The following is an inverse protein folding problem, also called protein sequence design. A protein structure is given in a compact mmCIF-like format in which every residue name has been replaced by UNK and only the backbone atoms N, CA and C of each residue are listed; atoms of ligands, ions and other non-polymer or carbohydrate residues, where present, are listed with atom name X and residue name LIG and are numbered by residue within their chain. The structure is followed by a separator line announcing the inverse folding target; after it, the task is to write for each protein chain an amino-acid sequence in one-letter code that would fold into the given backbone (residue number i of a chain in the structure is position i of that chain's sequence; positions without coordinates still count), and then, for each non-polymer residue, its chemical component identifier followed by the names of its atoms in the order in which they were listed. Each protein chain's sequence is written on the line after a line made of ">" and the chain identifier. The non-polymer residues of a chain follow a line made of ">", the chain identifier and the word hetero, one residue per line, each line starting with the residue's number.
data_IF_063806121109
#
_entry.id   IF_063806121109
#
_cell.length_a   1.000
_cell.length_b   1.000
_cell.length_c   1.000
_cell.angle_alpha   90.00
_cell.angle_beta   90.00
_cell.angle_gamma   90.00
#
_symmetry.space_group_name_H-M   'P 1'
#
loop_
_entity.id
_entity.type
_entity.pdbx_description
1 polymer ?
#
# COMPACT_ATOMS: atom_id res chain seq x y z
N UNK A 1 3.23 -34.42 24.02
CA UNK A 1 2.26 -33.87 22.93
C UNK A 1 1.19 -35.05 23.12
N UNK A 2 1.51 -36.08 23.46
CA UNK A 2 -0.02 -37.01 23.31
C UNK A 2 -1.17 -36.93 24.29
N UNK A 3 -0.49 -35.96 25.20
CA UNK A 3 -1.35 -35.74 26.24
C UNK A 3 -2.69 -34.99 26.11
N UNK A 4 -2.45 -34.02 25.45
CA UNK A 4 -3.75 -32.97 24.65
C UNK A 4 -4.86 -33.84 23.75
N UNK A 5 -3.68 -34.90 22.78
CA UNK A 5 -4.37 -35.37 21.67
C UNK A 5 -6.28 -36.25 21.98
N UNK A 6 -6.09 -36.44 22.88
CA UNK A 6 -7.21 -37.28 23.28
C UNK A 6 -8.45 -36.55 24.23
N UNK A 7 -8.18 -35.06 24.19
CA UNK A 7 -8.94 -34.29 24.60
C UNK A 7 -9.79 -33.80 23.74
N UNK A 8 -11.23 -33.09 23.83
CA UNK A 8 -11.72 -32.82 22.77
C UNK A 8 -11.35 -31.00 23.52
N UNK A 9 -11.64 -30.25 22.03
CA UNK A 9 -11.18 -28.83 22.35
C UNK A 9 -11.92 -27.99 22.92
N UNK A 10 -13.04 -27.96 23.71
CA UNK A 10 -14.23 -27.93 24.43
C UNK A 10 -13.32 -27.72 25.81
N UNK A 11 -12.50 -29.43 26.31
CA UNK A 11 -11.94 -29.39 27.26
C UNK A 11 -10.34 -29.64 27.03
N UNK A 12 -9.63 -28.89 26.59
CA UNK A 12 -8.93 -28.11 26.28
C UNK A 12 -8.94 -26.59 26.76
N UNK A 13 -9.71 -25.58 26.48
CA UNK A 13 -10.44 -24.64 26.49
C UNK A 13 -10.90 -24.08 27.83
N UNK A 14 -11.28 -25.43 28.80
CA UNK A 14 -11.33 -25.03 30.19
C UNK A 14 -10.27 -25.36 31.06
N UNK A 15 -9.29 -25.77 30.53
CA UNK A 15 -8.14 -26.47 31.10
C UNK A 15 -7.22 -24.75 30.80
N UNK A 16 -7.71 -24.50 29.70
CA UNK A 16 -6.70 -23.50 29.44
C UNK A 16 -6.87 -22.20 30.56
N UNK A 17 -8.07 -22.35 31.43
CA UNK A 17 -8.98 -21.12 32.05
C UNK A 17 -8.62 -21.61 33.22
N UNK A 18 -8.13 -22.68 33.49
CA UNK A 18 -7.75 -23.32 34.35
C UNK A 18 -6.13 -22.83 34.92
N UNK A 19 -5.41 -22.26 34.23
CA UNK A 19 -4.34 -21.81 33.95
C UNK A 19 -3.16 -22.65 32.96
N UNK A 20 -3.40 -23.52 32.83
CA UNK A 20 -2.64 -24.10 31.88
C UNK A 20 -2.12 -23.67 30.29
N UNK A 21 -1.59 -22.36 29.99
CA UNK A 21 -1.60 -21.43 29.32
C UNK A 21 -0.63 -22.37 28.34
N UNK A 22 0.16 -23.69 27.79
CA UNK A 22 0.97 -24.62 26.98
C UNK A 22 -0.13 -24.86 26.14
N UNK A 23 -1.69 -25.48 26.63
CA UNK A 23 -2.68 -25.52 25.47
C UNK A 23 -2.84 -24.38 24.65
N UNK A 24 -2.22 -23.53 24.41
CA UNK A 24 -2.75 -22.02 23.66
C UNK A 24 -1.84 -22.29 22.38
N UNK A 25 -0.47 -22.68 22.84
CA UNK A 25 0.54 -23.01 21.56
C UNK A 25 -0.13 -24.52 20.69
N UNK A 26 -0.58 -25.38 21.56
CA UNK A 26 -1.21 -26.59 21.14
C UNK A 26 -2.65 -26.42 20.04
N UNK A 27 -3.32 -25.63 20.32
CA UNK A 27 -4.47 -24.98 19.73
C UNK A 27 -4.05 -24.29 18.30
N UNK A 28 -2.92 -23.34 18.73
CA UNK A 28 -3.23 -22.77 17.43
C UNK A 28 -1.85 -23.44 16.43
N UNK A 29 -1.35 -24.30 16.75
CA UNK A 29 -0.75 -25.67 16.32
C UNK A 29 -1.53 -26.17 15.30
N UNK A 30 -2.42 -27.07 15.79
CA UNK A 30 -3.71 -27.83 15.51
C UNK A 30 -4.18 -27.25 14.33
N UNK A 31 -4.42 -25.90 14.72
CA UNK A 31 -5.84 -24.87 14.00
C UNK A 31 -5.34 -24.18 12.72
N UNK A 32 -3.63 -24.33 12.86
CA UNK A 32 -2.51 -23.94 11.65
C UNK A 32 -3.29 -23.76 10.01
N UNK A 33 -3.39 -25.57 10.00
CA UNK A 33 -3.51 -25.54 8.25
C UNK A 33 -5.19 -24.94 8.24
N UNK A 34 -5.94 -24.97 8.93
CA UNK A 34 -7.37 -24.30 8.64
C UNK A 34 -6.97 -22.63 8.51
N UNK A 35 -6.16 -21.96 9.18
CA UNK A 35 -6.28 -20.77 8.85
C UNK A 35 -5.29 -20.34 7.58
N UNK A 36 -4.34 -21.22 7.41
CA UNK A 36 -3.72 -21.27 5.79
C UNK A 36 -4.73 -21.66 4.82
N UNK A 37 -5.68 -22.66 4.86
CA UNK A 37 -6.87 -23.01 4.12
C UNK A 37 -7.87 -21.71 3.45
N UNK A 38 -8.48 -21.05 5.01
CA UNK A 38 -8.84 -19.85 5.00
C UNK A 38 -8.06 -18.22 4.10
N UNK A 39 -7.05 -18.25 4.34
CA UNK A 39 -6.20 -17.32 3.72
C UNK A 39 -6.02 -17.37 2.06
N UNK A 40 -5.67 -18.62 2.07
CA UNK A 40 -5.33 -19.05 0.76
C UNK A 40 -6.96 -19.16 -0.48
N UNK A 41 -7.77 -19.21 -0.18
CA UNK A 41 -9.58 -18.79 -0.46
C UNK A 41 -9.25 -17.46 -0.53
N UNK A 42 -8.76 -16.68 0.06
CA UNK A 42 -9.20 -15.08 -0.04
C UNK A 42 -8.09 -14.33 -0.67
N UNK A 43 -8.36 -13.18 -1.04
CA UNK A 43 -7.17 -12.07 -1.82
C UNK A 43 -7.35 -10.85 -0.61
N UNK A 44 -5.85 -10.48 -0.43
CA UNK A 44 -5.74 -8.99 0.13
C UNK A 44 -5.00 -8.33 -0.39
N UNK A 45 -5.69 -7.26 -1.09
CA UNK A 45 -5.15 -5.95 -2.09
C UNK A 45 -4.10 -5.30 -1.50
N UNK A 46 -2.85 -5.05 -2.03
CA UNK A 46 -1.78 -4.91 -1.61
C UNK A 46 -0.73 -5.48 -0.40
N UNK A 47 -1.43 -6.62 0.17
CA UNK A 47 -0.76 -7.50 0.75
C UNK A 47 -0.25 -8.57 0.59
N UNK A 48 0.64 -9.64 1.21
CA UNK A 48 1.15 -11.28 0.80
C UNK A 48 0.27 -11.72 1.30
N UNK A 49 -0.29 -12.99 0.93
CA UNK A 49 -0.82 -13.91 1.69
C UNK A 49 -0.72 -14.72 3.40
N UNK A 50 0.71 -14.13 3.27
CA UNK A 50 1.69 -14.44 4.92
C UNK A 50 0.91 -13.44 5.53
N UNK A 51 0.54 -12.16 5.22
CA UNK A 51 -0.42 -10.83 6.06
C UNK A 51 -1.65 -11.28 6.51
N UNK A 52 -2.01 -12.38 5.71
CA UNK A 52 -3.60 -12.84 5.98
C UNK A 52 -3.78 -13.75 6.67
N UNK A 53 -2.43 -14.80 6.35
CA UNK A 53 -2.55 -15.94 7.92
C UNK A 53 -1.96 -15.46 8.92
N UNK A 54 -1.39 -14.09 9.10
CA UNK A 54 -0.94 -13.69 10.72
C UNK A 54 -2.71 -13.01 11.10
N UNK A 55 -3.72 -11.91 10.09
CA UNK A 55 -4.53 -12.14 10.49
C UNK A 55 -5.85 -13.04 11.46
N UNK A 56 -5.62 -14.43 10.44
CA UNK A 56 -6.46 -15.22 10.84
C UNK A 56 -5.89 -15.86 11.86
N UNK A 57 -4.66 -15.83 12.28
CA UNK A 57 -4.01 -16.28 13.56
C UNK A 57 -4.63 -15.12 14.40
N UNK A 58 -4.52 -14.50 14.33
CA UNK A 58 -5.20 -13.03 15.50
C UNK A 58 -6.58 -13.50 15.95
N UNK A 59 -7.37 -13.93 14.24
CA UNK A 59 -8.93 -14.41 14.41
C UNK A 59 -9.02 -15.34 15.56
N UNK A 60 -8.05 -16.75 15.13
CA UNK A 60 -8.29 -17.88 16.31
C UNK A 60 -7.99 -17.59 17.68
N UNK A 61 -6.60 -16.68 17.85
CA UNK A 61 -6.20 -16.10 19.32
C UNK A 61 -7.84 -15.38 20.13
N UNK A 62 -8.33 -14.59 19.19
CA UNK A 62 -9.76 -13.93 19.57
C UNK A 62 -10.68 -15.41 20.17
N UNK A 63 -10.67 -16.37 19.41
CA UNK A 63 -11.63 -17.54 19.76
C UNK A 63 -11.68 -18.55 20.51
N UNK A 64 -9.98 -18.61 20.94
CA UNK A 64 -9.90 -19.08 21.89
C UNK A 64 -10.08 -18.64 23.00
N UNK A 65 -9.90 -16.91 23.11
CA UNK A 65 -10.33 -16.35 24.62
C UNK A 65 -11.96 -16.06 24.62
N UNK A 66 -12.50 -15.82 23.70
CA UNK A 66 -14.14 -15.69 23.67
C UNK A 66 -14.82 -17.06 23.55
N UNK A 67 -14.22 -18.06 22.83
CA UNK A 67 -15.32 -19.41 23.31
C UNK A 67 -16.28 -19.51 24.43
N UNK A 68 -17.68 -19.66 24.30
CA UNK A 68 -18.80 -20.52 25.26
C UNK A 68 -18.72 -21.38 24.67
N UNK A 69 -18.81 -23.02 25.66
CA UNK A 69 -18.84 -23.75 25.26
C UNK A 69 -20.53 -23.72 25.47
N UNK A 70 -21.54 -23.07 26.24
CA UNK A 70 -22.83 -22.93 26.79
C UNK A 70 -23.53 -22.51 25.03
N UNK A 71 -23.08 -21.99 24.27
CA UNK A 71 -23.67 -21.54 23.42
C UNK A 71 -24.20 -23.10 22.04
N UNK A 72 -23.69 -23.64 22.70
CA UNK A 72 -24.23 -25.18 21.83
C UNK A 72 -23.31 -25.42 20.47
N UNK A 73 -22.55 -24.61 19.85
CA UNK A 73 -21.58 -24.50 19.16
C UNK A 73 -20.47 -25.58 19.21
N UNK A 74 -19.45 -26.17 18.59
CA UNK A 74 -18.26 -26.47 18.36
C UNK A 74 -17.30 -25.47 18.25
N UNK A 75 -16.45 -25.72 19.20
CA UNK A 75 -15.02 -25.01 18.95
C UNK A 75 -14.92 -24.69 17.27
N UNK A 76 -14.75 -25.83 16.84
CA UNK A 76 -13.79 -25.76 15.41
C UNK A 76 -14.76 -24.67 14.59
N UNK A 77 -16.13 -24.76 14.58
CA UNK A 77 -17.38 -23.80 13.79
C UNK A 77 -17.31 -22.36 14.69
N UNK A 78 -16.69 -22.38 15.59
CA UNK A 78 -16.31 -20.72 16.35
C UNK A 78 -15.09 -20.05 15.98
N UNK A 79 -14.05 -21.22 15.86
CA UNK A 79 -12.81 -20.74 15.42
C UNK A 79 -12.65 -20.50 13.73
N UNK A 80 -13.46 -20.99 13.34
CA UNK A 80 -13.46 -20.53 11.40
C UNK A 80 -14.09 -20.02 11.31
N UNK A 81 -15.00 -19.38 12.32
CA UNK A 81 -15.97 -18.07 12.06
C UNK A 81 -15.00 -16.61 12.21
N UNK A 82 -14.55 -16.51 13.22
CA UNK A 82 -13.80 -16.00 13.98
C UNK A 82 -12.52 -15.52 12.77
N UNK A 83 -11.91 -16.60 12.59
CA UNK A 83 -10.59 -17.08 11.32
C UNK A 83 -11.05 -15.79 10.18
N UNK A 84 -12.40 -16.17 9.45
CA UNK A 84 -12.77 -15.95 8.69
C UNK A 84 -13.20 -14.57 8.69
N UNK A 85 -14.12 -13.93 9.69
CA UNK A 85 -14.05 -12.73 9.75
C UNK A 85 -12.84 -11.45 10.61
N UNK A 86 -12.30 -12.10 10.91
CA UNK A 86 -11.02 -11.52 11.12
C UNK A 86 -10.26 -11.13 9.57
N UNK A 87 -10.20 -11.62 8.79
CA UNK A 87 -9.42 -11.94 7.54
C UNK A 87 -9.95 -11.05 7.20
N UNK A 88 -12.09 -10.77 6.68
CA UNK A 88 -12.40 -10.50 6.07
C UNK A 88 -12.24 -8.84 6.91
N UNK A 89 -12.41 -8.31 7.50
CA UNK A 89 -11.80 -7.05 8.69
C UNK A 89 -10.72 -6.85 7.79
N UNK A 90 -9.61 -7.28 7.73
CA UNK A 90 -8.17 -7.03 7.35
C UNK A 90 -8.73 -6.79 5.62
N UNK A 91 -9.11 -7.55 4.78
CA UNK A 91 -9.40 -7.14 3.65
C UNK A 91 -9.78 -5.92 3.33
N UNK A 92 -11.26 -5.95 3.81
CA UNK A 92 -12.12 -3.87 4.04
C UNK A 92 -11.42 -2.90 4.35
N UNK A 93 -10.34 -2.74 5.31
CA UNK A 93 -9.33 -2.51 5.61
C UNK A 93 -8.27 -1.87 4.81
N UNK A 94 -8.00 -3.02 3.98
CA UNK A 94 -7.00 -3.02 3.13
C UNK A 94 -7.40 -2.13 1.62
N UNK A 95 -8.95 -2.11 1.75
CA UNK A 95 -9.80 -1.52 -0.02
C UNK A 95 -10.28 -0.12 0.42
N UNK A 96 -9.49 0.45 1.61
CA UNK A 96 -9.53 1.70 2.29
C UNK A 96 -9.46 2.81 1.26
N UNK A 97 -9.71 4.41 0.53
CA UNK A 97 -9.16 4.64 -0.58
C UNK A 97 -8.26 5.73 0.40
N UNK A 98 -8.02 5.60 1.47
CA UNK A 98 -6.96 6.07 2.34
C UNK A 98 -5.26 5.68 2.18
N UNK A 99 -5.45 3.90 1.65
CA UNK A 99 -3.93 2.83 1.44
C UNK A 99 -4.24 2.77 -0.03
N UNK A 100 -5.15 3.24 -1.09
CA UNK A 100 -5.35 2.68 -2.35
C UNK A 100 -3.93 3.46 -3.38
N UNK A 101 -3.12 4.53 -2.70
CA UNK A 101 -1.98 5.35 -3.77
C UNK A 101 -0.74 4.02 -3.31
N UNK A 102 -0.71 3.56 -1.55
CA UNK A 102 0.48 2.54 -1.40
C UNK A 102 -0.05 1.61 -1.99
N UNK A 103 -0.82 0.83 -2.22
CA UNK A 103 -1.29 -0.69 -2.75
C UNK A 103 -1.31 -0.40 -4.11
N UNK A 104 -2.00 0.75 -5.02
CA UNK A 104 -1.12 0.64 -6.19
C UNK A 104 0.57 1.16 -6.49
N UNK A 105 1.50 1.12 -5.60
CA UNK A 105 2.66 1.66 -5.54
C UNK A 105 3.30 1.26 -6.89
N UNK A 106 4.05 1.70 -7.93
CA UNK A 106 4.88 1.21 -8.83
C UNK A 106 6.34 1.70 -8.40
N UNK A 107 7.65 0.60 -8.13
CA UNK A 107 8.53 1.27 -8.14
C UNK A 107 9.16 2.08 -8.51
N UNK A 108 9.67 2.95 -8.71
CA UNK A 108 10.81 3.62 -9.77
C UNK A 108 11.94 3.51 -10.13
N UNK A 109 12.38 2.10 -9.34
CA UNK A 109 13.65 0.69 -9.96
C UNK A 109 12.77 -0.49 -10.91
N UNK A 110 12.13 -0.59 -10.70
CA UNK A 110 10.91 -1.62 -11.76
C UNK A 110 11.32 -1.22 -12.88
N UNK A 111 11.60 -2.30 -14.23
CA UNK A 111 12.00 -2.00 -15.45
C UNK A 111 10.66 -1.82 -16.02
N UNK A 112 10.51 -0.86 -16.72
CA UNK A 112 9.53 -0.37 -17.84
C UNK A 112 8.79 -1.68 -18.41
N UNK A 113 8.23 -2.17 -18.72
CA UNK A 113 7.62 -2.88 -19.77
C UNK A 113 8.20 -2.37 -21.44
N UNK A 114 9.68 -2.88 -21.70
CA UNK A 114 10.19 -2.97 -23.27
C UNK A 114 9.83 -4.53 -24.10
N UNK A 115 9.60 -4.21 -25.16
CA UNK A 115 9.53 -5.41 -25.86
C UNK A 115 10.65 -6.30 -26.53
N UNK A 116 11.89 -6.03 -25.45
CA UNK A 116 13.23 -6.43 -25.82
C UNK A 116 13.73 -6.63 -24.45
N UNK A 117 14.17 -7.76 -24.16
CA UNK A 117 14.88 -8.27 -22.81
C UNK A 117 15.89 -7.64 -22.81
N UNK A 118 16.49 -7.23 -23.33
CA UNK A 118 18.17 -6.54 -23.34
C UNK A 118 18.17 -5.14 -22.66
N UNK A 119 17.45 -4.28 -22.67
CA UNK A 119 17.10 -2.72 -22.47
C UNK A 119 15.48 -2.51 -21.44
N UNK A 120 15.78 -3.11 -20.71
CA UNK A 120 15.05 -2.77 -19.40
C UNK A 120 15.65 -1.56 -18.40
N UNK A 121 14.87 -0.22 -18.64
CA UNK A 121 15.53 1.00 -18.19
C UNK A 121 14.22 1.32 -17.54
N UNK A 122 14.88 1.59 -15.92
CA UNK A 122 14.42 1.46 -14.74
C UNK A 122 13.68 2.71 -14.90
N UNK A 123 12.28 3.01 -14.43
CA UNK A 123 11.38 4.09 -15.13
C UNK A 123 12.13 5.43 -14.30
N UNK A 124 12.45 5.19 -13.23
CA UNK A 124 13.63 6.99 -13.12
C UNK A 124 14.37 7.35 -13.83
N UNK A 125 14.82 6.21 -14.73
CA UNK A 125 15.99 6.88 -15.75
C UNK A 125 14.93 7.34 -16.71
N UNK A 126 13.95 7.29 -17.12
CA UNK A 126 12.92 7.51 -17.76
C UNK A 126 12.25 9.06 -17.99
N UNK A 127 12.26 9.53 -16.63
CA UNK A 127 12.09 10.30 -16.02
C UNK A 127 13.01 11.92 -16.28
N UNK A 128 12.73 12.23 -17.11
CA UNK A 128 13.45 13.47 -17.23
C UNK A 128 13.36 14.71 -16.11
N UNK A 129 14.87 14.86 -15.61
CA UNK A 129 15.38 15.84 -14.60
C UNK A 129 14.71 17.12 -14.95
N UNK A 130 13.64 17.33 -13.79
CA UNK A 130 12.77 18.95 -14.30
C UNK A 130 14.12 20.19 -13.76
N UNK A 131 15.02 20.26 -14.96
CA UNK A 131 16.23 21.07 -14.87
C UNK A 131 16.04 22.39 -14.64
N UNK A 132 14.76 22.73 -14.41
CA UNK A 132 14.29 23.95 -13.64
C UNK A 132 14.43 24.73 -12.45
N UNK A 133 14.91 23.49 -11.78
CA UNK A 133 15.54 24.38 -10.02
C UNK A 133 16.50 24.61 -10.15
N UNK A 134 17.54 24.48 -10.81
CA UNK A 134 19.12 24.98 -10.04
C UNK A 134 18.96 26.82 -10.22
N UNK A 135 19.05 27.13 -9.15
CA UNK A 135 19.06 28.39 -8.92
C UNK A 135 20.16 29.45 -9.77
N UNK A 136 21.14 28.52 -10.04
CA UNK A 136 21.85 29.69 -10.91
C UNK A 136 21.59 29.38 -12.39
N UNK A 137 20.61 28.83 -12.69
CA UNK A 137 20.55 28.57 -13.90
C UNK A 137 19.21 29.54 -14.37
N UNK A 138 18.27 29.96 -13.24
CA UNK A 138 17.30 31.15 -12.81
C UNK A 138 17.63 31.81 -12.90
N UNK A 139 18.92 32.13 -12.41
CA UNK A 139 19.60 34.15 -11.92
C UNK A 139 19.82 34.82 -12.89
N UNK A 140 20.76 33.53 -14.37
CA UNK A 140 21.22 33.73 -14.99
C UNK A 140 20.25 33.84 -16.46
N UNK A 141 19.11 33.06 -16.68
CA UNK A 141 17.88 33.11 -16.93
C UNK A 141 17.47 34.76 -17.29
N UNK A 142 17.14 34.98 -15.81
CA UNK A 142 16.53 36.31 -15.40
C UNK A 142 17.60 37.57 -16.26
N UNK A 143 18.95 37.78 -15.39
CA UNK A 143 20.14 38.54 -15.83
C UNK A 143 20.21 38.92 -17.50
N UNK A 144 19.77 37.34 -18.04
CA UNK A 144 20.15 37.09 -19.86
C UNK A 144 18.98 38.05 -20.68
N UNK A 145 17.91 37.45 -19.76
CA UNK A 145 16.46 38.25 -20.06
C UNK A 145 16.10 40.06 -19.90
N UNK A 146 16.85 40.17 -19.09
CA UNK A 146 16.47 41.88 -18.68
C UNK A 146 18.10 42.56 -19.55
N UNK A 147 18.80 42.25 -19.75
CA UNK A 147 19.66 42.83 -20.68
C UNK A 147 19.40 42.43 -22.33
N UNK A 148 18.41 41.13 -22.56
CA UNK A 148 17.73 41.46 -23.74
C UNK A 148 17.29 42.54 -23.85
N UNK A 149 15.87 42.92 -22.60
CA UNK A 149 14.90 43.82 -23.18
C UNK A 149 15.36 44.56 -23.05
N UNK A 150 16.64 45.19 -22.26
CA UNK A 150 17.46 46.54 -22.68
C UNK A 150 17.70 47.00 -23.84
N UNK A 151 18.65 46.03 -24.36
CA UNK A 151 19.13 46.00 -26.03
C UNK A 151 17.82 46.13 -26.66
N UNK A 152 16.73 45.19 -26.80
CA UNK A 152 15.77 45.33 -27.71
C UNK A 152 15.15 47.09 -27.73
N UNK A 153 14.83 47.83 -26.31
CA UNK A 153 14.08 48.93 -26.38
C UNK A 153 15.36 49.93 -26.40
N UNK A 154 16.75 49.62 -26.95
CA UNK A 154 17.49 50.50 -27.05
C UNK A 154 17.70 50.69 -28.95
N UNK A 155 17.03 49.41 -29.39
CA UNK A 155 17.28 49.29 -31.07
C UNK A 155 15.97 49.54 -31.66
N UNK A 156 14.63 49.68 -30.94
CA UNK A 156 13.54 49.41 -31.70
C UNK A 156 13.38 51.16 -31.54
N UNK A 157 12.30 51.82 -32.54
CA UNK A 157 11.35 52.92 -32.71
C UNK A 157 10.54 52.52 -31.63
N UNK A 158 9.87 53.90 -31.22
CA UNK A 158 8.50 54.03 -30.34
C UNK A 158 7.58 53.59 -30.68
N UNK A 159 7.55 52.99 -32.30
CA UNK A 159 6.36 51.93 -32.32
C UNK A 159 6.23 51.23 -32.38
N UNK A 160 7.49 50.24 -33.27
CA UNK A 160 8.03 48.65 -32.56
C UNK A 160 8.14 48.63 -31.39
N UNK A 161 8.70 49.07 -29.87
CA UNK A 161 8.03 49.19 -28.92
C UNK A 161 7.15 48.98 -28.55
N UNK A 162 5.98 49.50 -29.32
CA UNK A 162 4.75 49.46 -28.80
C UNK A 162 4.00 48.09 -29.03
N UNK A 163 4.07 48.13 -30.30
CA UNK A 163 3.89 47.07 -30.90
C UNK A 163 4.34 45.76 -30.03
N UNK A 164 6.00 45.50 -30.14
CA UNK A 164 6.68 44.41 -29.11
C UNK A 164 5.64 44.10 -27.33
N UNK A 165 5.46 45.59 -26.94
CA UNK A 165 4.28 45.08 -25.84
C UNK A 165 2.99 44.37 -26.11
N UNK A 166 2.43 45.15 -27.27
CA UNK A 166 1.19 44.31 -27.08
C UNK A 166 1.00 42.96 -27.47
N UNK A 167 2.03 42.62 -28.50
CA UNK A 167 2.21 41.46 -28.93
C UNK A 167 2.04 40.37 -27.38
N UNK A 168 3.51 40.89 -26.17
CA UNK A 168 3.73 40.26 -25.33
C UNK A 168 2.59 40.12 -24.32
N UNK A 169 1.82 41.16 -24.54
CA UNK A 169 0.07 41.14 -23.04
C UNK A 169 -1.00 40.24 -24.13
N UNK A 170 -0.84 39.45 -25.14
CA UNK A 170 -1.69 38.83 -25.71
C UNK A 170 -2.63 39.57 -26.27
N UNK A 171 -2.67 40.92 -26.96
CA UNK A 171 -3.63 41.49 -27.86
C UNK A 171 -3.30 41.10 -29.38
N UNK A 172 -4.35 40.66 -29.37
CA UNK A 172 -4.85 40.15 -31.21
C UNK A 172 -4.85 41.35 -31.85
N UNK A 173 -3.97 41.21 -33.47
CA UNK A 173 -4.42 42.69 -33.91
C UNK A 173 -5.24 42.61 -34.38
N UNK A 174 -6.30 43.37 -34.39
CA UNK A 174 -7.59 43.61 -35.11
C UNK A 174 -7.14 44.51 -36.26
#
# INVERSE_FOLDING_TARGET
>A
MDRYEKMTDEQLIRKLRDGDNRIVDYIMEKYKNLVRKEANAMYLLGGENEDLIQEGMIGLIKAVRDFSPSQGASFASFAELCVSRQMYTAIEASKRKKHMPLNSYISLYEAGEGTDEEKKIPLIDTIEPVVENNPETLYFGREMTEVFVEELKGNLSALENHVLYLHLMGTDYK
#
